data_IF_543284542835
#
_entry.id   IF_543284542835
#
_cell.length_a   1.000
_cell.length_b   1.000
_cell.length_c   1.000
_cell.angle_alpha   90.00
_cell.angle_beta   90.00
_cell.angle_gamma   90.00
#
_symmetry.space_group_name_H-M   'P 1'
#
loop_
_entity.id
_entity.type
_entity.pdbx_description
1 polymer ?
#
# COMPACT_ATOMS: atom_id res chain seq x y z
N UNK A 1 -7.18 8.65 -21.58
CA UNK A 1 -7.56 6.91 -22.15
C UNK A 1 -5.85 6.34 -21.60
N UNK A 2 -5.59 5.38 -20.76
CA UNK A 2 -4.51 4.82 -20.87
C UNK A 2 -4.45 3.62 -21.60
N UNK A 3 -5.16 3.69 -22.64
CA UNK A 3 -5.15 1.86 -23.06
C UNK A 3 -5.66 0.55 -22.69
N UNK A 4 -6.12 0.87 -21.18
CA UNK A 4 -6.51 -0.30 -20.28
C UNK A 4 -8.01 -0.42 -20.66
N UNK A 5 -8.90 -1.55 -20.52
CA UNK A 5 -9.72 -1.96 -20.55
C UNK A 5 -10.29 -2.03 -18.98
N UNK A 6 -11.71 -1.78 -18.97
CA UNK A 6 -11.72 -1.38 -17.45
C UNK A 6 -11.95 -2.89 -16.49
N UNK A 7 -12.65 -3.58 -17.32
CA UNK A 7 -12.55 -5.09 -16.96
C UNK A 7 -11.74 -6.30 -16.85
N UNK A 8 -10.12 -5.72 -16.93
CA UNK A 8 -8.87 -6.07 -16.80
C UNK A 8 -8.00 -5.35 -16.23
N UNK A 9 -8.40 -4.13 -15.96
CA UNK A 9 -7.60 -3.39 -15.25
C UNK A 9 -6.80 -4.15 -13.83
N UNK A 10 -7.45 -5.20 -13.04
CA UNK A 10 -6.69 -5.62 -12.46
C UNK A 10 -5.58 -7.13 -12.36
N UNK A 11 -6.17 -7.96 -12.94
CA UNK A 11 -6.19 -8.95 -13.99
C UNK A 11 -4.33 -8.56 -14.83
N UNK A 12 -4.49 -6.92 -15.45
CA UNK A 12 -3.40 -6.25 -15.22
C UNK A 12 -2.18 -5.70 -14.45
N UNK A 13 -2.60 -5.24 -13.65
CA UNK A 13 -2.54 -4.66 -12.05
C UNK A 13 -1.19 -6.22 -11.83
N UNK A 14 -2.03 -7.39 -11.53
CA UNK A 14 -1.44 -8.08 -10.77
C UNK A 14 -0.18 -8.40 -11.58
N UNK A 15 -0.15 -8.64 -13.06
CA UNK A 15 0.80 -9.31 -13.86
C UNK A 15 2.16 -8.29 -13.90
N UNK A 16 1.46 -6.37 -13.88
CA UNK A 16 2.43 -6.13 -14.01
C UNK A 16 3.04 -5.83 -12.46
N UNK A 17 2.61 -6.09 -11.33
CA UNK A 17 3.39 -5.68 -10.17
C UNK A 17 4.28 -6.74 -9.88
N UNK A 18 3.80 -8.43 -10.10
CA UNK A 18 4.92 -9.90 -10.23
C UNK A 18 6.03 -9.47 -11.25
N UNK A 19 5.73 -9.15 -12.63
CA UNK A 19 6.69 -8.75 -13.38
C UNK A 19 7.59 -7.49 -12.67
N UNK A 20 7.40 -6.38 -12.17
CA UNK A 20 8.50 -5.53 -11.77
C UNK A 20 8.74 -5.99 -10.38
N UNK A 21 8.33 -7.25 -9.60
CA UNK A 21 8.93 -8.06 -8.64
C UNK A 21 9.95 -8.62 -9.07
N UNK A 22 9.66 -9.71 -10.12
CA UNK A 22 10.75 -10.74 -10.98
C UNK A 22 12.14 -9.60 -11.51
N UNK A 23 11.50 -8.73 -12.09
CA UNK A 23 12.70 -7.53 -12.60
C UNK A 23 13.84 -6.83 -11.30
N UNK A 24 13.05 -6.34 -10.46
CA UNK A 24 13.84 -5.86 -9.05
C UNK A 24 14.83 -6.93 -8.36
N UNK A 25 14.11 -8.40 -8.32
CA UNK A 25 14.87 -9.36 -7.29
C UNK A 25 15.50 -10.34 -8.09
N UNK A 26 15.38 -10.66 -9.29
CA UNK A 26 16.48 -11.45 -10.04
C UNK A 26 17.17 -10.90 -10.96
N UNK A 27 18.69 -11.27 -11.03
CA UNK A 27 19.77 -11.05 -11.99
C UNK A 27 19.27 -10.85 -13.45
N UNK A 28 18.84 -11.97 -14.20
CA UNK A 28 17.74 -12.05 -15.27
C UNK A 28 16.77 -12.85 -14.95
N UNK A 29 15.69 -11.56 -15.38
CA UNK A 29 14.50 -11.60 -15.06
C UNK A 29 13.42 -11.96 -16.25
N UNK A 30 12.90 -12.91 -16.35
CA UNK A 30 11.49 -13.35 -17.06
C UNK A 30 10.28 -13.33 -16.75
N UNK A 31 9.20 -12.79 -17.43
CA UNK A 31 7.43 -13.15 -17.20
C UNK A 31 6.84 -13.18 -17.78
N UNK A 32 6.07 -14.44 -18.65
CA UNK A 32 5.20 -14.86 -19.36
C UNK A 32 3.41 -14.69 -18.94
N UNK A 33 2.78 -14.05 -18.92
CA UNK A 33 1.64 -13.66 -18.28
C UNK A 33 0.47 -13.21 -19.44
N UNK A 34 -0.44 -13.08 -19.92
CA UNK A 34 -1.21 -12.81 -20.61
C UNK A 34 -1.27 -11.37 -21.02
N UNK A 35 -1.03 -10.43 -20.36
CA UNK A 35 -0.32 -8.93 -20.32
C UNK A 35 0.85 -8.39 -20.79
N UNK A 36 1.47 -9.32 -20.06
CA UNK A 36 2.91 -8.97 -19.70
C UNK A 36 3.37 -9.58 -20.15
N UNK A 37 4.18 -9.97 -20.73
CA UNK A 37 5.25 -11.35 -21.69
C UNK A 37 6.64 -10.32 -21.93
N UNK A 38 7.50 -10.94 -21.78
CA UNK A 38 9.10 -10.50 -21.75
C UNK A 38 9.95 -11.77 -21.89
N UNK A 39 10.85 -11.94 -22.68
CA UNK A 39 12.28 -13.01 -22.27
C UNK A 39 12.87 -12.55 -21.78
N UNK A 40 13.92 -12.88 -21.25
CA UNK A 40 15.13 -12.63 -20.13
C UNK A 40 15.53 -11.21 -20.52
N UNK A 41 15.32 -10.48 -19.66
CA UNK A 41 15.99 -8.87 -19.36
C UNK A 41 17.43 -8.96 -18.18
N UNK A 42 18.09 -7.90 -18.09
CA UNK A 42 19.01 -7.37 -17.10
C UNK A 42 18.42 -6.23 -17.20
N UNK A 43 18.38 -5.39 -15.43
CA UNK A 43 17.76 -4.68 -15.52
C UNK A 43 18.23 -3.80 -14.39
N UNK A 44 19.59 -2.93 -13.54
CA UNK A 44 20.23 -2.65 -13.00
C UNK A 44 19.94 -0.83 -13.02
N UNK A 45 20.10 -0.53 -12.11
CA UNK A 45 20.66 -1.00 -10.65
C UNK A 45 19.56 -1.33 -10.02
N UNK A 46 19.49 -2.75 -9.25
CA UNK A 46 18.77 -3.25 -8.57
C UNK A 46 18.39 -2.52 -7.36
N UNK A 47 17.09 -2.22 -6.68
CA UNK A 47 17.14 -2.04 -5.50
C UNK A 47 17.46 -2.07 -4.24
N UNK A 48 17.63 -0.96 -3.50
CA UNK A 48 18.58 -1.09 -1.94
C UNK A 48 17.80 -1.91 -1.20
N UNK A 49 16.65 -2.13 -0.94
CA UNK A 49 15.43 -2.73 -0.27
C UNK A 49 15.80 -3.95 -1.01
N UNK A 50 15.70 -5.36 0.13
CA UNK A 50 15.43 -6.64 -0.10
C UNK A 50 14.21 -7.00 0.31
N UNK A 51 13.66 -8.09 -0.33
CA UNK A 51 13.60 -8.48 -1.39
C UNK A 51 13.47 -7.55 -2.87
N UNK A 52 12.54 -6.88 -2.67
CA UNK A 52 12.44 -5.37 -3.68
C UNK A 52 11.73 -4.36 -2.47
N UNK A 53 11.23 -3.39 -3.07
CA UNK A 53 10.46 -2.51 -2.57
C UNK A 53 9.26 -2.80 -1.78
N UNK A 54 8.70 -2.74 -1.11
CA UNK A 54 7.30 -2.80 -0.71
C UNK A 54 6.39 -2.50 -1.55
N UNK A 55 5.43 -2.96 -2.15
CA UNK A 55 4.41 -2.57 -2.66
C UNK A 55 3.49 -2.98 -2.03
N UNK A 56 2.40 -1.54 -1.82
CA UNK A 56 1.33 -1.65 -1.01
C UNK A 56 0.25 -0.90 -1.77
N UNK A 57 -0.71 -2.24 -1.26
CA UNK A 57 -2.36 -2.44 -2.35
C UNK A 57 -3.47 -1.20 -1.31
N UNK A 58 -3.60 -0.35 -2.32
CA UNK A 58 -4.57 0.79 -2.01
C UNK A 58 -5.94 0.25 -2.16
N UNK A 59 -6.79 0.97 -1.45
CA UNK A 59 -8.57 0.72 -1.31
C UNK A 59 -8.48 -0.10 -0.58
N UNK A 60 -10.01 -0.34 -0.31
CA UNK A 60 -11.21 -1.14 0.99
C UNK A 60 -12.45 -1.74 -0.05
N UNK A 61 -12.40 -1.93 -1.29
CA UNK A 61 -13.54 -2.76 -2.01
C UNK A 61 -13.22 -4.31 -1.67
N UNK A 62 -14.17 -5.04 -1.74
CA UNK A 62 -14.32 -6.68 -1.81
C UNK A 62 -13.46 -7.46 -2.35
N UNK A 63 -12.33 -7.34 -3.18
CA UNK A 63 -11.45 -8.24 -3.76
C UNK A 63 -9.91 -7.74 -3.17
N UNK A 64 -10.03 -6.38 -2.29
CA UNK A 64 -8.48 -6.05 -1.93
C UNK A 64 -8.03 -6.56 -1.42
N UNK A 65 -8.11 -7.69 -0.19
CA UNK A 65 -7.45 -8.71 0.44
C UNK A 65 -7.08 -9.82 -0.01
N UNK A 66 -7.71 -10.07 -1.16
CA UNK A 66 -7.40 -11.01 -2.23
C UNK A 66 -5.67 -10.21 -2.83
N UNK A 67 -5.76 -9.47 -3.20
CA UNK A 67 -4.48 -8.52 -3.96
C UNK A 67 -3.44 -8.81 -2.63
N UNK A 68 -3.65 -8.28 -1.43
CA UNK A 68 -2.88 -7.85 -0.50
C UNK A 68 -2.57 -9.61 -0.27
N UNK A 69 -2.90 -10.44 0.14
CA UNK A 69 -2.15 -11.91 -0.13
C UNK A 69 -1.47 -11.89 -0.77
N UNK A 70 -1.88 -12.44 -1.78
CA UNK A 70 -1.46 -12.61 -3.29
C UNK A 70 -0.30 -12.03 -3.87
N UNK A 71 -0.42 -10.92 -4.15
CA UNK A 71 1.57 -10.35 -4.34
C UNK A 71 1.36 -8.87 -3.94
N UNK A 72 0.65 -8.02 -2.77
CA UNK A 72 0.85 -7.23 -1.90
C UNK A 72 1.52 -7.26 -0.74
N UNK A 73 2.66 -6.26 -0.07
CA UNK A 73 3.70 -6.01 1.43
C UNK A 73 3.00 -5.33 2.42
N UNK A 74 1.48 -4.66 2.09
CA UNK A 74 1.21 -4.11 2.87
C UNK A 74 -0.28 -3.17 2.27
N UNK A 75 -0.80 -2.91 3.36
CA UNK A 75 -2.24 -2.34 2.97
C UNK A 75 -2.23 -0.69 3.25
N UNK A 76 -2.99 -0.04 2.80
CA UNK A 76 -3.00 0.92 2.35
C UNK A 76 -4.58 1.70 2.00
N UNK A 77 -5.21 1.97 3.25
CA UNK A 77 -6.75 1.98 2.68
C UNK A 77 -7.11 3.78 3.23
N UNK A 78 -7.93 4.25 2.30
CA UNK A 78 -8.50 5.66 2.58
C UNK A 78 -9.25 6.20 3.92
N UNK A 79 -8.76 6.66 5.08
CA UNK A 79 -9.73 6.75 5.75
C UNK A 79 -10.63 7.92 5.56
N UNK A 80 -12.32 7.72 5.53
CA UNK A 80 -13.20 8.49 5.22
C UNK A 80 -14.15 9.05 6.24
N UNK A 81 -15.06 9.95 6.42
CA UNK A 81 -15.84 10.42 7.69
C UNK A 81 -16.85 9.13 7.53
N UNK A 82 -17.28 8.25 7.09
CA UNK A 82 -18.10 6.96 7.24
C UNK A 82 -17.51 5.66 6.68
N UNK A 83 -16.18 5.95 7.16
CA UNK A 83 -15.33 4.24 6.52
C UNK A 83 -14.54 4.02 7.80
N UNK A 84 -14.33 3.34 8.82
CA UNK A 84 -13.49 2.70 9.18
C UNK A 84 -12.25 2.08 9.46
N UNK A 85 -11.17 2.33 8.29
CA UNK A 85 -10.55 0.60 7.94
C UNK A 85 -9.95 -0.41 8.73
N UNK A 86 -10.15 0.67 10.37
CA UNK A 86 -8.97 -0.50 11.22
C UNK A 86 -10.11 -1.65 11.73
N UNK A 87 -11.52 -1.59 11.56
CA UNK A 87 -12.36 -2.53 11.97
C UNK A 87 -12.26 -3.68 10.82
N UNK A 88 -11.10 -3.48 9.32
CA UNK A 88 -10.94 -4.94 8.65
C UNK A 88 -9.81 -5.46 9.24
N UNK A 89 -8.83 -4.69 10.25
CA UNK A 89 -7.60 -5.14 10.43
C UNK A 89 -7.59 -6.61 10.40
N UNK A 90 -8.26 -7.32 11.48
CA UNK A 90 -8.43 -8.49 11.95
C UNK A 90 -9.13 -9.32 10.65
N UNK A 91 -9.79 -8.96 9.48
CA UNK A 91 -9.77 -9.77 8.69
C UNK A 91 -8.60 -10.02 7.50
N UNK A 92 -7.81 -8.98 7.19
CA UNK A 92 -6.84 -9.13 6.75
C UNK A 92 -5.70 -9.79 7.70
N UNK A 93 -5.91 -9.81 8.93
CA UNK A 93 -4.76 -10.71 9.61
C UNK A 93 -4.92 -12.35 9.22
N UNK A 94 -6.69 -12.70 9.82
CA UNK A 94 -6.55 -13.70 9.48
C UNK A 94 -6.71 -14.83 7.64
N UNK A 95 -6.79 -13.65 6.76
CA UNK A 95 -6.80 -14.36 5.57
C UNK A 95 -4.92 -14.02 5.45
N UNK A 96 -4.45 -13.39 5.47
CA UNK A 96 -2.76 -13.34 5.66
C UNK A 96 -2.51 -14.68 6.65
N UNK A 97 -3.02 -15.53 7.33
CA UNK A 97 -2.84 -16.66 8.46
C UNK A 97 -3.02 -17.60 7.50
N UNK A 98 -4.60 -17.41 6.87
CA UNK A 98 -4.77 -18.50 6.02
C UNK A 98 -4.13 -19.02 4.72
N UNK A 99 -3.28 -17.87 3.84
CA UNK A 99 -2.38 -18.14 3.21
C UNK A 99 -1.37 -18.54 3.59
N UNK A 100 -0.70 -19.08 5.03
CA UNK A 100 0.41 -19.30 5.05
C UNK A 100 1.28 -18.16 5.23
N UNK A 101 0.81 -16.80 5.52
CA UNK A 101 1.57 -15.70 5.74
C UNK A 101 1.92 -15.18 7.30
N UNK A 102 2.62 -14.67 7.51
CA UNK A 102 2.94 -14.10 9.10
C UNK A 102 1.87 -12.99 8.59
N UNK A 103 1.11 -12.91 9.58
CA UNK A 103 0.10 -11.87 9.43
C UNK A 103 0.73 -10.96 10.02
N UNK A 104 1.71 -10.46 10.13
CA UNK A 104 2.08 -8.77 10.51
C UNK A 104 2.97 -8.86 8.97
N UNK A 105 3.11 -9.64 7.95
CA UNK A 105 4.05 -9.26 6.82
C UNK A 105 3.59 -7.93 5.87
N UNK A 106 2.48 -7.68 6.40
CA UNK A 106 1.59 -6.67 5.88
C UNK A 106 1.26 -5.35 6.39
N UNK A 107 1.90 -4.97 6.55
CA UNK A 107 1.37 -3.66 7.42
C UNK A 107 0.53 -2.58 6.77
N UNK A 108 -0.23 -1.89 7.78
CA UNK A 108 -1.60 -1.19 7.69
C UNK A 108 -1.06 0.37 7.64
N UNK A 109 -1.37 1.01 6.65
CA UNK A 109 -0.37 2.14 6.43
C UNK A 109 -2.01 3.36 6.02
N UNK A 110 -2.82 4.36 7.02
CA UNK A 110 -3.94 4.75 6.96
C UNK A 110 -3.69 6.48 6.07
N UNK A 111 -4.23 6.32 4.42
CA UNK A 111 -4.11 7.78 4.29
C UNK A 111 -5.21 8.78 4.22
N UNK A 112 -5.11 10.09 5.27
CA UNK A 112 -5.89 10.77 5.51
C UNK A 112 -5.84 10.32 7.18
N UNK A 113 -5.05 10.28 7.20
CA UNK A 113 -5.26 9.53 9.12
C UNK A 113 -5.53 11.27 9.78
N UNK A 114 -6.39 10.99 11.10
CA UNK A 114 -6.93 12.37 11.41
C UNK A 114 -5.07 13.22 12.49
N UNK A 115 -4.74 14.19 11.93
CA UNK A 115 -3.75 14.81 13.02
C UNK A 115 -4.31 15.05 14.02
N UNK A 116 -4.43 13.94 15.20
CA UNK A 116 -4.86 14.27 16.45
C UNK A 116 -4.52 13.01 17.01
N UNK A 117 -3.81 13.73 18.21
CA UNK A 117 -2.97 12.50 19.26
C UNK A 117 -3.87 11.42 19.67
N UNK A 118 -5.13 11.09 20.23
CA UNK A 118 -5.69 10.50 20.55
C UNK A 118 -6.69 9.57 19.74
N UNK A 119 -6.56 10.43 18.25
CA UNK A 119 -6.81 9.07 17.19
C UNK A 119 -5.59 8.36 16.86
N UNK A 120 -4.48 9.33 16.56
CA UNK A 120 -2.84 8.44 16.64
C UNK A 120 -3.38 7.15 17.47
N UNK A 121 -3.36 7.30 18.51
CA UNK A 121 -3.05 6.26 19.72
C UNK A 121 -4.01 5.23 19.63
N UNK A 122 -5.18 5.67 19.04
CA UNK A 122 -6.33 4.65 18.47
C UNK A 122 -5.40 3.47 17.43
N UNK A 123 -5.23 4.39 16.44
CA UNK A 123 -4.49 3.91 15.33
C UNK A 123 -3.61 3.09 15.71
N UNK A 124 -2.71 3.35 16.61
CA UNK A 124 -1.34 2.37 16.92
C UNK A 124 -1.77 1.57 17.63
N UNK A 125 -2.72 1.84 18.54
CA UNK A 125 -3.21 0.31 19.17
C UNK A 125 -3.87 -1.07 18.79
N UNK A 126 -4.58 -0.10 17.62
CA UNK A 126 -5.19 -1.18 16.31
C UNK A 126 -4.36 -1.60 15.70
N UNK A 127 -2.95 -1.50 15.63
CA UNK A 127 -2.17 -2.16 14.67
C UNK A 127 -1.45 -1.33 13.29
N UNK A 128 -1.91 -0.22 13.26
CA UNK A 128 -1.89 0.43 12.42
C UNK A 128 -0.26 0.63 12.32
N UNK A 129 0.68 0.77 11.21
CA UNK A 129 2.23 1.16 11.26
C UNK A 129 2.51 2.80 10.93
N UNK A 130 1.20 3.39 9.83
CA UNK A 130 1.67 4.50 9.23
C UNK A 130 0.31 5.55 9.29
N UNK A 131 0.15 6.63 9.78
CA UNK A 131 -0.58 7.52 10.13
C UNK A 131 0.18 8.30 8.80
N UNK A 132 -0.44 8.63 7.83
CA UNK A 132 -0.38 9.98 6.57
C UNK A 132 -1.53 10.70 6.44
N UNK A 133 -1.05 11.98 6.68
CA UNK A 133 -1.97 13.33 6.94
C UNK A 133 -2.03 13.77 5.46
N UNK A 134 -3.28 14.51 5.51
CA UNK A 134 -3.99 15.29 4.30
C UNK A 134 -3.24 16.32 4.14
N UNK A 135 -2.18 16.70 3.11
CA UNK A 135 -2.04 17.88 2.98
C UNK A 135 -2.89 18.36 1.90
N UNK A 136 -4.17 19.54 1.99
CA UNK A 136 -4.67 20.27 1.14
C UNK A 136 -3.67 20.88 -0.15
N UNK A 137 -4.30 21.05 -1.46
CA UNK A 137 -3.60 21.74 -2.57
C UNK A 137 -3.67 23.33 -2.17
N UNK A 138 -3.18 24.15 -1.51
CA UNK A 138 -3.51 25.21 -0.83
C UNK A 138 -1.92 25.94 -0.95
N UNK A 139 -2.28 27.65 -1.26
CA UNK A 139 -0.79 27.89 -1.09
C UNK A 139 0.39 27.94 -0.31
N UNK A 140 1.70 28.07 -0.26
CA UNK A 140 2.37 28.18 0.79
C UNK A 140 1.82 28.42 2.22
N UNK A 141 1.56 29.82 2.49
CA UNK A 141 1.10 30.41 3.52
C UNK A 141 -0.36 29.79 4.60
N UNK A 142 -0.74 28.91 3.30
CA UNK A 142 -1.79 28.38 4.29
C UNK A 142 -1.44 26.86 4.36
N UNK A 143 -0.43 26.18 3.69
CA UNK A 143 -0.03 25.19 4.15
C UNK A 143 1.10 24.83 5.21
N UNK A 144 1.88 25.78 5.27
CA UNK A 144 3.10 25.73 6.61
C UNK A 144 2.76 25.85 7.60
N UNK A 145 1.54 26.63 7.95
CA UNK A 145 1.15 26.71 9.45
C UNK A 145 -0.03 25.13 10.08
N UNK A 146 -0.12 24.65 8.91
CA UNK A 146 -0.96 23.09 8.71
C UNK A 146 0.03 22.25 9.05
N UNK A 147 1.35 22.07 8.47
CA UNK A 147 2.45 21.24 9.09
C UNK A 147 2.87 21.47 10.33
N UNK A 148 3.17 22.83 10.36
CA UNK A 148 3.49 22.94 11.67
C UNK A 148 3.17 22.42 13.20
N UNK A 149 1.52 22.51 12.88
CA UNK A 149 0.50 22.05 13.59
C UNK A 149 0.05 20.24 13.47
N UNK A 150 0.61 19.60 12.26
CA UNK A 150 0.96 18.45 12.43
C UNK A 150 2.15 18.10 12.92
N UNK A 151 3.25 18.31 13.07
CA UNK A 151 4.59 17.97 13.88
C UNK A 151 4.40 18.30 15.23
N UNK A 152 3.44 19.39 15.60
CA UNK A 152 3.13 19.63 16.97
C UNK A 152 2.78 17.90 17.56
N UNK A 153 1.83 17.72 16.85
CA UNK A 153 1.19 16.88 17.28
C UNK A 153 1.95 15.34 17.44
N UNK A 154 2.99 15.28 16.43
CA UNK A 154 3.88 13.97 16.59
C UNK A 154 4.96 13.80 17.64
N UNK A 155 5.11 15.49 18.00
CA UNK A 155 6.04 15.91 19.14
C UNK A 155 5.01 15.41 20.60
N UNK A 156 4.57 15.61 20.38
CA UNK A 156 3.73 15.27 21.56
C UNK A 156 3.34 13.58 22.19
#
# INVERSE_FOLDING_TARGET
NHGTEWKSRWRLLRERVLAMKEIWTNREAEFHGEFVNFDKIWADPKPIQKPHPPVLIGGDGATTFDRVVEYGDGWMPIMRPKTNPVEKIPELRERLKKAGRDPKSAPVSIFFAPPKKPALDALAAAGVERAIFGVPSETRDAVLPRLDAFAAVMRS
#
